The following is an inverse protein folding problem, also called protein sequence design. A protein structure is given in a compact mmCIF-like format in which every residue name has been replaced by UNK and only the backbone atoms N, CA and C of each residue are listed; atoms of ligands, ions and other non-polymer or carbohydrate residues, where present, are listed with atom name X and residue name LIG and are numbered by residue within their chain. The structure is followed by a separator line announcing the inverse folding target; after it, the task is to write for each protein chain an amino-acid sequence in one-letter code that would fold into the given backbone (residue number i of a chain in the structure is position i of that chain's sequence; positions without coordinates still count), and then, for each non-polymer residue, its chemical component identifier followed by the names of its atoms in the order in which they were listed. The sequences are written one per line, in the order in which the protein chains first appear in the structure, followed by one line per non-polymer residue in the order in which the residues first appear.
data_IF_026353634656
#
_entry.id   IF_026353634656
#
_cell.length_a   1.000
_cell.length_b   1.000
_cell.length_c   1.000
_cell.angle_alpha   90.00
_cell.angle_beta   90.00
_cell.angle_gamma   90.00
#
_symmetry.space_group_name_H-M   'P 1'
#
loop_
_entity.id
_entity.type
_entity.pdbx_description
1 polymer ?
#
# COMPACT_ATOMS: atom_id res chain seq x y z
N UNK A 1 -17.32 20.45 7.78
CA UNK A 1 -17.07 19.54 8.91
C UNK A 1 -16.57 20.18 10.00
N UNK A 2 -17.23 19.54 11.48
CA UNK A 2 -17.15 20.40 13.13
C UNK A 2 -15.38 19.86 12.86
N UNK A 3 -14.61 21.13 13.30
CA UNK A 3 -13.21 20.83 13.68
C UNK A 3 -12.66 19.17 15.04
N UNK A 4 -13.93 19.22 15.71
CA UNK A 4 -14.44 17.91 16.73
C UNK A 4 -14.12 16.82 16.14
N UNK A 5 -15.22 16.31 14.54
CA UNK A 5 -15.02 15.26 14.33
C UNK A 5 -13.54 15.13 13.34
N UNK A 6 -12.93 16.28 13.06
CA UNK A 6 -11.59 16.05 12.36
C UNK A 6 -10.68 15.67 13.24
N UNK A 7 -10.43 15.81 14.54
CA UNK A 7 -9.22 15.12 15.53
C UNK A 7 -10.06 13.76 15.91
N UNK A 8 -10.98 13.66 16.08
CA UNK A 8 -11.59 11.99 16.34
C UNK A 8 -11.15 11.46 15.69
N UNK A 9 -11.22 11.80 14.07
CA UNK A 9 -10.57 10.70 13.10
C UNK A 9 -9.61 10.55 13.24
N UNK A 10 -8.44 12.04 13.22
CA UNK A 10 -6.99 11.95 13.09
C UNK A 10 -6.21 11.06 14.36
N UNK A 11 -6.88 11.20 15.63
CA UNK A 11 -6.90 10.73 16.76
C UNK A 11 -6.99 8.51 16.24
N UNK A 12 -7.87 8.52 15.65
CA UNK A 12 -8.34 7.02 15.25
C UNK A 12 -7.19 6.58 14.19
N UNK A 13 -6.82 7.35 13.19
CA UNK A 13 -5.97 7.02 12.34
C UNK A 13 -4.86 6.92 13.07
N UNK A 14 -3.90 7.95 14.08
CA UNK A 14 -2.65 7.69 14.60
C UNK A 14 -2.53 6.50 15.72
N UNK A 15 -3.62 6.15 16.16
CA UNK A 15 -3.75 4.67 16.94
C UNK A 15 -3.59 3.48 15.87
N UNK A 16 -4.40 3.46 15.08
CA UNK A 16 -4.12 2.90 14.13
C UNK A 16 -2.83 2.99 12.87
N UNK A 17 -2.11 3.44 13.03
CA UNK A 17 -1.86 3.86 11.40
C UNK A 17 -0.47 2.96 11.24
N UNK A 18 -0.09 2.03 12.25
CA UNK A 18 1.27 1.09 11.98
C UNK A 18 0.02 -0.19 11.72
N UNK A 19 -1.42 -0.63 11.90
CA UNK A 19 -1.82 -1.94 11.32
C UNK A 19 -2.30 -1.65 9.82
N UNK A 20 -2.92 -0.47 9.25
CA UNK A 20 -3.37 0.19 7.90
C UNK A 20 -1.93 0.17 6.98
N UNK A 21 -0.52 0.54 7.69
CA UNK A 21 0.43 0.44 6.79
C UNK A 21 0.58 -0.92 6.54
N UNK A 22 0.49 -2.15 7.22
CA UNK A 22 0.20 -3.41 7.27
C UNK A 22 -0.67 -4.38 6.16
N UNK A 23 -1.70 -3.58 6.40
CA UNK A 23 -2.21 -3.71 5.44
C UNK A 23 -2.58 -3.62 4.36
N UNK A 24 -1.51 -2.14 3.89
CA UNK A 24 -1.23 -1.64 2.42
C UNK A 24 -0.30 -2.44 2.26
N UNK A 25 0.86 -2.46 2.70
CA UNK A 25 1.95 -3.09 2.34
C UNK A 25 1.90 -4.59 1.95
N UNK A 26 1.00 -5.74 2.74
CA UNK A 26 0.71 -6.92 2.22
C UNK A 26 -0.52 -7.09 1.37
N UNK A 27 -1.64 -6.15 1.08
CA UNK A 27 -1.93 -5.64 -0.47
C UNK A 27 -1.11 -5.47 -1.91
N UNK A 28 -0.11 -5.17 -1.53
CA UNK A 28 0.94 -4.46 -2.19
C UNK A 28 1.81 -5.84 -2.72
N UNK A 29 1.81 -6.51 -1.66
CA UNK A 29 2.55 -8.24 -1.30
C UNK A 29 1.67 -8.88 -2.70
N UNK A 30 0.12 -8.61 -2.23
CA UNK A 30 -0.28 -9.62 -3.19
C UNK A 30 -0.65 -8.94 -4.58
N UNK A 31 -0.56 -7.49 -4.66
CA UNK A 31 -0.73 -7.28 -5.98
C UNK A 31 0.42 -7.17 -6.68
N UNK A 32 1.73 -7.41 -6.26
CA UNK A 32 3.32 -8.21 -6.40
C UNK A 32 3.19 -9.58 -7.16
N UNK A 33 2.37 -10.55 -6.58
CA UNK A 33 1.99 -11.77 -6.53
C UNK A 33 1.36 -12.06 -8.02
N UNK A 34 -0.36 -11.24 -7.51
CA UNK A 34 -0.76 -11.35 -9.20
C UNK A 34 -0.24 -10.90 -10.41
N UNK A 35 0.40 -10.10 -9.77
CA UNK A 35 1.67 -9.50 -11.29
C UNK A 35 2.34 -10.19 -11.99
N UNK A 36 3.21 -10.73 -11.00
CA UNK A 36 3.89 -11.80 -10.95
C UNK A 36 3.45 -13.39 -12.15
N UNK A 37 2.38 -14.20 -11.40
CA UNK A 37 1.99 -15.02 -11.56
C UNK A 37 0.56 -15.17 -12.92
N UNK A 38 0.15 -13.63 -13.53
CA UNK A 38 -0.70 -13.87 -14.38
C UNK A 38 -0.09 -13.57 -15.91
N UNK A 39 0.28 -14.36 -16.14
CA UNK A 39 0.76 -14.96 -17.82
C UNK A 39 -0.32 -14.55 -18.70
N UNK A 40 0.03 -14.01 -20.03
CA UNK A 40 1.21 -13.90 -20.21
C UNK A 40 1.17 -11.96 -20.08
N UNK A 41 0.90 -11.57 -19.45
CA UNK A 41 0.36 -9.71 -18.90
C UNK A 41 1.92 -9.83 -17.99
N UNK A 42 2.02 -10.75 -17.12
CA UNK A 42 2.53 -10.86 -15.56
C UNK A 42 4.22 -10.57 -15.87
N UNK A 43 4.05 -8.96 -15.06
CA UNK A 43 5.23 -8.35 -14.99
C UNK A 43 6.34 -9.18 -14.57
N UNK A 44 7.20 -9.81 -15.19
CA UNK A 44 8.36 -10.94 -15.10
C UNK A 44 9.51 -10.16 -15.32
N UNK A 45 10.24 -9.05 -14.36
CA UNK A 45 10.68 -8.28 -14.98
C UNK A 45 12.33 -9.04 -14.91
N UNK A 46 12.21 -10.28 -14.10
CA UNK A 46 13.40 -11.10 -13.79
C UNK A 46 13.77 -12.05 -14.65
N UNK A 47 14.06 -11.84 -15.71
CA UNK A 47 15.10 -12.74 -15.98
C UNK A 47 16.16 -12.49 -15.10
N UNK A 48 16.13 -11.61 -14.05
CA UNK A 48 17.35 -11.50 -13.62
C UNK A 48 17.20 -11.28 -11.80
N UNK A 49 17.27 -11.94 -10.46
CA UNK A 49 16.96 -12.07 -9.37
C UNK A 49 17.31 -10.40 -8.65
N UNK A 50 18.14 -9.62 -9.02
CA UNK A 50 18.05 -8.56 -8.64
C UNK A 50 16.89 -7.19 -9.04
N UNK A 51 16.38 -7.71 -10.36
CA UNK A 51 15.11 -7.13 -10.26
C UNK A 51 13.96 -7.32 -9.75
N UNK A 52 13.74 -8.64 -9.67
CA UNK A 52 13.11 -9.24 -8.72
C UNK A 52 13.06 -8.73 -7.67
N UNK A 53 14.18 -8.63 -6.97
CA UNK A 53 14.09 -7.78 -5.86
C UNK A 53 13.78 -6.73 -5.77
N UNK A 54 13.80 -5.65 -6.56
CA UNK A 54 13.97 -4.27 -6.65
C UNK A 54 12.08 -4.32 -6.53
N UNK A 55 11.57 -5.25 -7.35
CA UNK A 55 10.17 -4.74 -8.02
C UNK A 55 9.18 -5.52 -6.58
N UNK A 56 9.83 -6.38 -6.13
CA UNK A 56 9.09 -7.03 -5.04
C UNK A 56 9.31 -6.27 -3.73
N UNK A 57 10.04 -5.27 -3.38
CA UNK A 57 9.98 -4.03 -2.77
C UNK A 57 9.35 -2.94 -3.09
N UNK A 58 9.85 -2.27 -4.04
CA UNK A 58 9.37 -0.95 -4.76
C UNK A 58 7.47 -1.46 -4.52
N UNK A 59 7.10 -2.25 -5.40
CA UNK A 59 5.58 -2.32 -5.71
C UNK A 59 4.99 -2.52 -3.62
N UNK A 60 5.39 -2.98 -3.08
CA UNK A 60 4.64 -2.94 -2.12
C UNK A 60 4.70 -1.84 -1.05
N UNK A 61 5.82 -1.21 -1.03
CA UNK A 61 5.99 0.04 -0.94
C UNK A 61 5.21 1.61 -1.23
N UNK A 62 5.47 1.40 -3.09
CA UNK A 62 4.45 2.42 -3.48
C UNK A 62 2.82 1.75 -3.23
N UNK A 63 2.89 1.03 -2.76
CA UNK A 63 0.76 0.64 -2.93
C UNK A 63 0.88 0.93 -1.38
N UNK A 64 1.98 1.17 -0.73
CA UNK A 64 1.22 0.93 0.71
C UNK A 64 1.15 3.10 0.93
N UNK A 65 1.82 3.93 -0.13
CA UNK A 65 2.11 4.92 0.18
C UNK A 65 0.67 5.66 -0.82
N UNK A 66 0.30 4.83 -1.78
CA UNK A 66 -0.67 5.49 -2.54
C UNK A 66 -2.00 4.63 -1.72
N UNK A 67 -2.38 4.01 -1.10
CA UNK A 67 -3.34 3.78 -0.39
C UNK A 67 -3.65 4.52 0.93
N UNK A 68 -2.52 4.44 1.92
CA UNK A 68 -2.45 5.57 2.55
C UNK A 68 -3.11 6.58 2.70
N UNK A 69 -2.41 7.21 1.54
CA UNK A 69 -3.06 8.43 0.91
C UNK A 69 -4.48 8.74 0.72
N UNK A 70 -4.69 7.55 -0.12
CA UNK A 70 -6.32 7.58 -0.52
C UNK A 70 -7.31 7.53 0.47
N UNK A 71 -6.86 6.81 1.57
CA UNK A 71 -7.74 6.45 2.74
C UNK A 71 -7.77 7.56 3.90
N UNK A 72 -6.28 8.56 3.87
CA UNK A 72 -6.10 9.47 4.72
C UNK A 72 -7.26 10.66 4.41
N UNK A 73 -7.26 11.02 2.78
CA UNK A 73 -8.26 11.35 1.86
C UNK A 73 -9.81 11.51 1.77
N UNK A 74 -10.09 9.94 1.85
CA UNK A 74 -11.01 9.64 1.90
C UNK A 74 -11.61 9.62 3.54
N UNK A 75 -11.13 9.99 4.37
CA UNK A 75 -11.47 10.09 5.97
C UNK A 75 -11.61 11.54 6.22
N UNK A 76 -11.24 11.91 5.13
CA UNK A 76 -11.35 13.96 5.44
C UNK A 76 -10.03 14.35 6.47
N UNK A 77 -9.28 13.57 6.32
CA UNK A 77 -7.52 14.02 6.55
C UNK A 77 -5.95 14.18 5.70
#
# INVERSE_FOLDING_TARGET
MREEDRNIRLEYWDKNRRKWYNVYFFAGIGVNLILYFTKPYGFDPSGSIFWGSIFGLVIPLSTMFLFSYIHKKAIGL
#
